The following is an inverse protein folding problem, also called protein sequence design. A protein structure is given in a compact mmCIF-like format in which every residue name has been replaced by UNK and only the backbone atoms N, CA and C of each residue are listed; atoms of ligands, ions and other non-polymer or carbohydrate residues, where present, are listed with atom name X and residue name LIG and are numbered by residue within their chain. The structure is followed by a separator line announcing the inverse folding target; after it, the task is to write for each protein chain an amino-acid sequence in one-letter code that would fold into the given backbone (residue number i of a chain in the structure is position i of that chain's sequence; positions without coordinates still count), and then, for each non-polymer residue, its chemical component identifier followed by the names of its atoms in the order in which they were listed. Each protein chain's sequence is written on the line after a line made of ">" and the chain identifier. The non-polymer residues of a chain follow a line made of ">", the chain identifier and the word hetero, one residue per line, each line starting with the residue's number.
data_IF_741608365046
#
_entry.id   IF_741608365046
#
_cell.length_a   1.000
_cell.length_b   1.000
_cell.length_c   1.000
_cell.angle_alpha   90.00
_cell.angle_beta   90.00
_cell.angle_gamma   90.00
#
_symmetry.space_group_name_H-M   'P 1'
#
loop_
_entity.id
_entity.type
_entity.pdbx_description
1 polymer ?
#
# COMPACT_ATOMS: atom_id res chain seq x y z
N UNK A 1 26.63 40.13 13.63
CA UNK A 1 25.33 39.70 13.05
C UNK A 1 25.70 39.23 11.64
N UNK A 2 25.52 37.96 11.89
CA UNK A 2 25.76 37.00 10.89
C UNK A 2 24.30 37.08 10.00
N UNK A 3 24.24 37.51 8.86
CA UNK A 3 23.34 37.52 7.74
C UNK A 3 23.16 35.92 6.77
N UNK A 4 22.87 35.45 7.60
CA UNK A 4 22.85 33.80 7.02
C UNK A 4 21.69 34.26 5.61
N UNK A 5 21.80 33.95 3.92
CA UNK A 5 21.63 34.55 3.37
C UNK A 5 20.52 32.94 2.99
N UNK A 6 19.48 33.01 2.75
CA UNK A 6 18.91 31.91 2.72
C UNK A 6 18.12 31.85 1.05
N UNK A 7 19.07 30.99 -0.08
CA UNK A 7 18.20 31.53 -1.11
C UNK A 7 16.98 29.91 -0.80
N UNK A 8 16.06 30.68 -1.00
CA UNK A 8 14.40 30.29 -1.09
C UNK A 8 14.20 29.92 -2.37
N UNK A 9 14.53 29.00 -2.99
CA UNK A 9 13.56 28.24 -4.55
C UNK A 9 12.27 28.03 -4.53
N UNK A 10 11.77 28.63 -5.50
CA UNK A 10 10.66 28.51 -5.87
C UNK A 10 10.71 27.21 -6.57
N UNK A 11 9.97 26.41 -6.52
CA UNK A 11 9.50 25.50 -7.75
C UNK A 11 8.13 25.36 -7.89
N UNK A 12 7.76 25.45 -9.16
CA UNK A 12 6.30 25.14 -9.47
C UNK A 12 6.17 23.86 -9.82
N UNK A 13 5.84 23.31 -9.24
CA UNK A 13 5.16 21.56 -9.73
C UNK A 13 4.13 21.70 -10.72
N UNK A 14 3.79 20.94 -11.55
CA UNK A 14 2.78 20.57 -12.44
C UNK A 14 1.27 20.19 -11.56
N UNK A 15 1.19 19.95 -10.90
CA UNK A 15 0.12 19.29 -10.09
C UNK A 15 -0.28 20.63 -8.94
N UNK A 16 0.51 21.43 -8.21
CA UNK A 16 0.51 21.95 -7.41
C UNK A 16 0.30 23.53 -7.72
N UNK A 17 -1.04 24.55 -7.66
CA UNK A 17 -0.81 25.91 -8.10
C UNK A 17 -0.64 27.03 -6.78
N UNK A 18 -0.12 26.33 -5.41
CA UNK A 18 0.74 27.00 -4.57
C UNK A 18 1.78 26.68 -4.79
N UNK A 19 3.02 27.98 -4.20
CA UNK A 19 4.45 27.98 -4.03
C UNK A 19 5.01 27.20 -2.89
N UNK A 20 5.76 25.90 -3.16
CA UNK A 20 5.99 25.10 -1.83
C UNK A 20 6.99 25.58 -1.58
N UNK A 21 7.70 25.93 -0.08
CA UNK A 21 8.10 26.75 0.46
C UNK A 21 9.74 25.57 0.35
N UNK A 22 10.60 24.69 -0.10
CA UNK A 22 10.89 23.83 0.11
C UNK A 22 12.30 24.25 1.21
N UNK A 23 12.28 24.29 2.38
CA UNK A 23 14.05 24.53 2.89
C UNK A 23 14.63 23.00 2.52
N UNK A 24 15.95 22.97 1.87
CA UNK A 24 16.37 22.08 1.55
C UNK A 24 17.56 21.55 3.10
N UNK A 25 17.21 21.21 3.50
CA UNK A 25 18.60 21.01 4.50
C UNK A 25 19.63 20.40 4.07
N UNK A 26 20.70 20.93 4.46
CA UNK A 26 21.93 21.11 4.39
C UNK A 26 22.88 19.26 3.41
N UNK A 27 23.72 18.86 2.77
CA UNK A 27 24.16 17.86 2.30
C UNK A 27 23.66 16.39 3.19
N UNK A 28 23.94 16.96 4.06
CA UNK A 28 24.30 15.22 5.13
C UNK A 28 23.11 14.85 6.39
N UNK A 29 22.21 14.77 6.26
CA UNK A 29 20.79 14.04 7.38
C UNK A 29 20.01 13.54 6.58
N UNK A 30 20.06 12.75 5.61
CA UNK A 30 19.50 11.50 5.37
C UNK A 30 19.18 10.50 6.08
N UNK A 31 19.93 10.08 7.33
CA UNK A 31 19.63 9.01 8.40
C UNK A 31 18.75 9.88 9.47
N UNK A 32 18.78 11.26 9.40
CA UNK A 32 17.65 11.87 10.93
C UNK A 32 16.11 11.32 10.74
N UNK A 33 15.87 10.94 9.19
CA UNK A 33 14.29 10.84 8.79
C UNK A 33 14.61 9.30 8.33
N UNK A 34 14.56 8.85 8.26
CA UNK A 34 14.80 6.98 7.29
C UNK A 34 13.33 7.40 7.03
N UNK A 35 12.81 7.15 5.13
CA UNK A 35 12.57 6.98 4.96
C UNK A 35 11.59 5.85 5.41
N UNK A 36 12.19 4.56 6.22
CA UNK A 36 11.77 3.64 6.70
C UNK A 36 12.18 3.65 7.88
N UNK A 37 11.32 3.62 8.88
CA UNK A 37 11.90 3.19 10.39
C UNK A 37 11.00 2.00 10.21
N UNK A 38 11.62 0.87 10.69
CA UNK A 38 10.79 -0.77 11.05
C UNK A 38 10.84 -0.09 12.22
N UNK A 39 8.72 -1.08 12.86
CA UNK A 39 8.30 -0.50 14.10
C UNK A 39 9.29 -1.00 15.04
N UNK A 40 10.12 -0.01 15.71
CA UNK A 40 10.80 -1.26 16.40
C UNK A 40 9.96 -1.00 17.77
N UNK A 41 9.77 -1.90 18.12
CA UNK A 41 8.83 -2.83 19.78
C UNK A 41 10.62 -2.71 20.81
N UNK A 42 10.73 -1.99 21.57
CA UNK A 42 11.57 -1.90 22.45
C UNK A 42 11.10 -3.00 23.47
N UNK A 43 12.42 -3.62 23.50
CA UNK A 43 12.40 -5.20 24.22
C UNK A 43 11.79 -4.95 25.62
N UNK A 44 11.84 -3.85 26.27
CA UNK A 44 10.91 -3.35 27.75
C UNK A 44 10.04 -3.41 27.65
N UNK A 45 9.12 -3.01 26.26
CA UNK A 45 7.54 -3.39 26.09
C UNK A 45 7.39 -4.06 25.40
N UNK A 46 7.66 -5.26 26.33
CA UNK A 46 7.47 -6.77 25.31
C UNK A 46 7.52 -7.73 26.66
N UNK A 47 5.43 -8.05 26.90
CA UNK A 47 6.09 -9.11 28.00
C UNK A 47 5.63 -8.58 29.42
N UNK A 48 5.22 -9.38 30.36
CA UNK A 48 4.66 -8.98 31.58
C UNK A 48 6.28 -8.57 32.22
N UNK A 49 6.09 -7.13 32.76
CA UNK A 49 6.52 -6.57 33.92
C UNK A 49 6.86 -7.38 34.98
N UNK A 50 5.98 -8.03 35.46
CA UNK A 50 6.26 -8.40 36.84
C UNK A 50 4.94 -10.02 37.01
N UNK A 51 5.87 -11.01 38.03
CA UNK A 51 4.96 -11.99 38.26
C UNK A 51 4.40 -12.47 39.61
N UNK A 52 3.84 -13.47 39.37
CA UNK A 52 2.87 -13.82 40.94
C UNK A 52 3.93 -15.05 41.24
N UNK A 53 4.58 -14.10 42.51
CA UNK A 53 5.60 -14.91 43.84
C UNK A 53 5.32 -16.86 43.40
N UNK A 54 3.41 -16.96 43.49
CA UNK A 54 3.01 -18.43 43.24
C UNK A 54 3.37 -19.04 41.46
N UNK A 55 4.14 -18.45 41.04
CA UNK A 55 4.80 -18.73 39.79
C UNK A 55 3.13 -19.06 38.53
N UNK A 56 1.82 -18.14 38.76
CA UNK A 56 0.95 -18.22 37.94
C UNK A 56 1.61 -16.98 36.90
N UNK A 57 1.12 -16.99 35.60
CA UNK A 57 1.74 -16.94 34.65
C UNK A 57 0.10 -15.74 34.45
N UNK A 58 0.75 -14.23 34.44
CA UNK A 58 0.32 -13.29 33.65
C UNK A 58 0.74 -13.41 31.80
N UNK A 59 -0.38 -12.53 31.63
CA UNK A 59 0.09 -12.55 30.19
C UNK A 59 0.23 -11.49 29.78
N UNK A 60 -0.20 -10.22 30.22
CA UNK A 60 0.15 -8.65 30.07
C UNK A 60 -0.08 -8.05 31.08
N UNK A 61 1.08 -7.06 31.47
CA UNK A 61 0.72 -6.18 32.85
C UNK A 61 0.56 -4.92 32.03
N UNK A 62 0.39 -4.29 30.94
CA UNK A 62 0.64 -3.13 30.66
C UNK A 62 -0.80 -3.04 30.04
N UNK A 63 -1.59 -1.50 29.68
CA UNK A 63 -2.72 -1.40 28.72
C UNK A 63 -2.27 -1.46 26.94
N UNK A 64 -0.78 -0.90 27.36
CA UNK A 64 -0.55 -0.73 26.10
C UNK A 64 0.43 -1.28 25.43
N UNK A 65 0.15 -2.33 25.57
CA UNK A 65 0.98 -3.58 24.96
C UNK A 65 -0.39 -4.38 24.13
N UNK A 66 -1.30 -4.66 25.34
CA UNK A 66 -2.96 -4.92 24.92
C UNK A 66 -3.80 -4.41 23.49
N UNK A 67 -3.83 -2.66 23.60
CA UNK A 67 -3.85 -2.11 22.72
C UNK A 67 -2.82 -2.25 21.11
N UNK A 68 -1.55 -2.26 21.71
CA UNK A 68 -1.13 -2.44 20.23
C UNK A 68 -0.69 -4.21 19.86
N UNK A 69 -1.30 -4.73 20.69
CA UNK A 69 -1.81 -6.14 20.36
C UNK A 69 -2.67 -6.17 19.39
N UNK A 70 -4.06 -5.20 20.34
CA UNK A 70 -5.47 -5.06 19.32
C UNK A 70 -5.36 -4.56 17.82
N UNK A 71 -4.36 -3.38 18.13
CA UNK A 71 -4.27 -3.01 16.80
C UNK A 71 -3.21 -3.80 15.50
N UNK A 72 -2.41 -4.42 16.06
CA UNK A 72 -1.82 -5.99 15.29
C UNK A 72 -3.00 -6.10 14.64
N UNK A 73 -3.82 -6.96 15.01
CA UNK A 73 -4.93 -7.52 14.75
C UNK A 73 -5.54 -7.27 14.08
N UNK A 74 -6.77 -5.84 14.52
CA UNK A 74 -7.29 -5.29 13.26
C UNK A 74 -6.34 -4.59 11.97
N UNK A 75 -5.31 -4.63 11.75
CA UNK A 75 -4.75 -4.40 10.52
C UNK A 75 -4.73 -6.02 10.02
N UNK A 76 -4.37 -6.61 10.51
CA UNK A 76 -4.02 -8.12 9.90
C UNK A 76 -5.73 -8.64 9.66
N UNK A 77 -6.66 -8.11 10.09
CA UNK A 77 -7.94 -8.30 9.43
C UNK A 77 -8.18 -7.44 8.37
N UNK A 78 -8.28 -6.63 8.24
CA UNK A 78 -8.00 -5.38 7.10
C UNK A 78 -7.15 -5.93 5.93
N UNK A 79 -5.68 -6.28 6.39
CA UNK A 79 -4.73 -6.72 5.00
C UNK A 79 -5.51 -7.67 4.54
N UNK A 80 -6.23 -9.09 5.18
CA UNK A 80 -7.14 -10.22 4.96
C UNK A 80 -8.80 -9.69 3.87
N UNK A 81 -8.76 -9.11 4.19
CA UNK A 81 -10.01 -8.21 3.51
C UNK A 81 -9.74 -7.88 2.44
N UNK A 82 -8.61 -7.12 2.12
CA UNK A 82 -8.21 -6.49 1.01
C UNK A 82 -7.60 -7.40 -0.15
N UNK A 83 -7.08 -8.39 0.43
CA UNK A 83 -6.74 -9.51 -0.17
C UNK A 83 -7.62 -10.56 -1.06
N UNK A 84 -8.66 -10.35 0.04
CA UNK A 84 -10.06 -11.54 -0.69
C UNK A 84 -10.50 -10.39 -1.54
N UNK A 85 -10.97 -9.16 -1.35
CA UNK A 85 -11.38 -8.48 -2.39
C UNK A 85 -10.77 -8.13 -3.72
N UNK A 86 -9.55 -8.03 -3.81
CA UNK A 86 -8.58 -8.02 -4.85
C UNK A 86 -8.85 -9.57 -5.55
N UNK A 87 -8.73 -10.66 -4.84
CA UNK A 87 -8.88 -11.73 -5.67
C UNK A 87 -10.28 -11.98 -6.52
N UNK A 88 -11.41 -11.60 -5.04
CA UNK A 88 -12.84 -11.16 -6.34
C UNK A 88 -12.46 -10.48 -7.43
N UNK A 89 -11.83 -9.01 -7.61
CA UNK A 89 -11.71 -8.40 -8.80
C UNK A 89 -11.03 -9.23 -9.82
N UNK A 90 -9.94 -9.76 -9.42
CA UNK A 90 -9.22 -10.32 -10.18
C UNK A 90 -10.08 -11.69 -11.14
N UNK A 91 -11.28 -12.50 -10.19
CA UNK A 91 -12.07 -13.74 -10.91
C UNK A 91 -12.93 -12.95 -12.13
N UNK A 92 -13.25 -11.62 -11.18
CA UNK A 92 -13.91 -11.01 -12.25
C UNK A 92 -13.77 -10.26 -13.37
N UNK A 93 -12.39 -9.87 -13.38
CA UNK A 93 -11.98 -9.21 -14.68
C UNK A 93 -11.23 -10.43 -15.41
N UNK A 94 -11.28 -11.76 -15.01
CA UNK A 94 -10.73 -13.24 -16.18
C UNK A 94 -12.31 -13.36 -16.45
N UNK A 95 -13.55 -13.31 -16.11
CA UNK A 95 -14.81 -13.65 -16.50
C UNK A 95 -14.92 -12.76 -17.67
N UNK A 96 -14.48 -11.74 -17.52
CA UNK A 96 -15.08 -10.50 -18.45
C UNK A 96 -14.41 -10.87 -19.34
N UNK A 97 -12.82 -10.87 -19.86
CA UNK A 97 -12.14 -11.03 -20.35
C UNK A 97 -13.09 -12.33 -21.31
N UNK A 98 -13.08 -13.34 -20.96
CA UNK A 98 -13.28 -14.43 -21.29
C UNK A 98 -15.00 -14.31 -22.41
N UNK A 99 -15.76 -13.34 -21.51
CA UNK A 99 -17.21 -13.24 -22.22
C UNK A 99 -16.92 -12.40 -23.45
N UNK A 100 -16.10 -11.18 -23.19
CA UNK A 100 -15.79 -10.48 -24.50
C UNK A 100 -15.13 -11.05 -25.81
N UNK A 101 -14.46 -12.57 -25.53
CA UNK A 101 -13.74 -13.27 -26.49
C UNK A 101 -14.92 -13.78 -27.09
N UNK A 102 -15.89 -14.49 -26.37
CA UNK A 102 -17.17 -15.36 -26.79
C UNK A 102 -17.61 -14.32 -27.51
N UNK A 103 -17.95 -13.11 -27.35
CA UNK A 103 -19.06 -12.20 -28.02
C UNK A 103 -18.58 -11.86 -29.13
N UNK A 104 -17.03 -11.48 -29.20
CA UNK A 104 -16.40 -11.55 -30.78
C UNK A 104 -16.29 -12.72 -31.37
N UNK A 105 -16.26 -14.11 -30.74
CA UNK A 105 -15.83 -15.28 -31.13
C UNK A 105 -17.70 -15.37 -32.26
N UNK A 106 -18.87 -15.23 -31.83
CA UNK A 106 -19.93 -15.50 -32.03
C UNK A 106 -20.58 -14.28 -33.26
N UNK A 107 -19.88 -12.98 -32.78
CA UNK A 107 -20.46 -11.80 -33.57
C UNK A 107 -19.66 -12.43 -35.37
N UNK A 108 -18.07 -12.61 -34.95
CA UNK A 108 -17.69 -13.37 -36.33
C UNK A 108 -17.96 -14.25 -36.72
N UNK A 109 -18.70 -15.09 -36.23
CA UNK A 109 -19.21 -16.38 -36.52
C UNK A 109 -20.42 -16.10 -37.35
N UNK A 110 -21.27 -15.48 -36.75
CA UNK A 110 -22.18 -14.79 -37.30
C UNK A 110 -22.27 -13.65 -38.83
N UNK A 111 -21.01 -13.12 -38.66
CA UNK A 111 -20.84 -12.31 -39.79
C UNK A 111 -20.89 -12.85 -41.07
N UNK A 112 -21.62 -12.50 -41.74
CA UNK A 112 -21.15 -12.57 -43.61
C UNK A 112 -19.73 -12.50 -44.13
N UNK A 113 -19.12 -13.80 -44.80
CA UNK A 113 -18.18 -13.40 -45.23
C UNK A 113 -18.14 -12.94 -46.38
N UNK A 114 -16.76 -12.28 -46.81
CA UNK A 114 -16.66 -11.13 -47.85
C UNK A 114 -16.37 -12.04 -49.13
N UNK A 115 -16.91 -12.31 -49.89
CA UNK A 115 -16.99 -13.13 -51.33
C UNK A 115 -15.60 -12.73 -52.54
N UNK A 116 -14.64 -11.58 -51.66
CA UNK A 116 -14.15 -10.66 -52.94
C UNK A 116 -13.01 -11.44 -53.28
N UNK A 117 -12.38 -13.04 -53.02
CA UNK A 117 -10.70 -13.01 -53.44
C UNK A 117 -10.93 -14.07 -53.26
N UNK A 118 -11.60 -15.30 -53.10
CA UNK A 118 -11.71 -16.75 -53.27
C UNK A 118 -11.36 -16.91 -54.55
N UNK A 119 -10.20 -17.24 -54.65
CA UNK A 119 -9.75 -17.89 -56.03
C UNK A 119 -10.66 -19.37 -56.12
N UNK A 120 -11.28 -19.16 -57.42
CA UNK A 120 -11.94 -20.13 -57.93
C UNK A 120 -10.83 -20.85 -58.83
N UNK A 121 -10.18 -22.04 -58.44
CA UNK A 121 -9.09 -22.84 -59.14
C UNK A 121 -9.80 -24.21 -58.64
#
# INVERSE_FOLDING_TARGET
>A
MNTTTQLVRTVTTKVSKFPMNINTPGRYQNWRSPVYVSPHISPLQKGPDYSFQDGRQLMFTSKAEIQRKYEQVELAKKIVQYLGDIKEMEDYHVKEIKNKEQIEAEFIKWTPKAKGIENIF
#
